data_IF_438451575918
#
_entry.id   IF_438451575918
#
_cell.length_a   1.000
_cell.length_b   1.000
_cell.length_c   1.000
_cell.angle_alpha   90.00
_cell.angle_beta   90.00
_cell.angle_gamma   90.00
#
_symmetry.space_group_name_H-M   'P 1'
#
loop_
_entity.id
_entity.type
_entity.pdbx_description
1 polymer ?
#
# COMPACT_ATOMS: atom_id res chain seq x y z
N UNK A 1 -16.72 -1.16 -17.92
CA UNK A 1 -17.57 -1.05 -16.79
C UNK A 1 -19.31 -0.70 -17.42
N UNK A 2 -20.28 -0.88 -17.07
CA UNK A 2 -21.27 -0.98 -17.64
C UNK A 2 -22.40 -0.14 -16.03
N UNK A 3 -23.17 0.80 -17.09
CA UNK A 3 -23.53 2.01 -16.50
C UNK A 3 -24.98 1.67 -16.59
N UNK A 4 -25.91 1.77 -15.79
CA UNK A 4 -27.63 1.91 -15.96
C UNK A 4 -27.90 3.08 -16.20
N UNK A 5 -28.88 3.40 -16.95
CA UNK A 5 -29.57 5.10 -16.85
C UNK A 5 -30.74 4.50 -17.12
N UNK A 6 -32.32 4.98 -16.32
CA UNK A 6 -33.23 5.18 -15.78
C UNK A 6 -33.44 6.74 -16.09
N UNK A 7 -34.13 7.03 -17.67
CA UNK A 7 -34.90 8.44 -18.21
C UNK A 7 -35.33 8.31 -19.48
N UNK A 8 -36.39 9.13 -19.90
CA UNK A 8 -36.76 9.41 -21.02
C UNK A 8 -36.19 8.95 -22.12
N UNK A 9 -36.77 8.17 -23.32
CA UNK A 9 -35.92 7.60 -24.73
C UNK A 9 -35.53 8.66 -25.46
N UNK A 10 -35.86 10.00 -25.08
CA UNK A 10 -35.59 11.00 -26.21
C UNK A 10 -35.81 12.39 -25.57
N UNK A 11 -35.17 12.23 -24.42
CA UNK A 11 -35.03 13.61 -23.80
C UNK A 11 -33.43 14.15 -23.70
N UNK A 12 -32.90 15.64 -23.16
CA UNK A 12 -31.67 16.32 -23.43
C UNK A 12 -31.07 15.32 -22.68
N UNK A 13 -31.58 14.76 -21.78
CA UNK A 13 -30.87 14.19 -20.78
C UNK A 13 -30.13 12.90 -20.97
N UNK A 14 -30.65 11.63 -21.86
CA UNK A 14 -30.47 10.54 -22.40
C UNK A 14 -29.35 10.75 -23.50
N UNK A 15 -29.01 12.29 -23.83
CA UNK A 15 -28.21 12.86 -25.00
C UNK A 15 -26.69 13.09 -24.36
N UNK A 16 -26.99 13.71 -23.26
CA UNK A 16 -26.46 14.40 -22.33
C UNK A 16 -24.88 13.22 -21.55
N UNK A 17 -26.02 12.82 -20.88
CA UNK A 17 -25.55 11.33 -20.53
C UNK A 17 -24.51 10.21 -21.39
N UNK A 18 -25.14 10.02 -22.70
CA UNK A 18 -24.32 9.35 -23.48
C UNK A 18 -23.51 10.30 -24.51
N UNK A 19 -23.14 11.28 -24.27
CA UNK A 19 -22.42 12.17 -25.27
C UNK A 19 -20.95 12.24 -23.91
N UNK A 20 -21.46 12.62 -22.71
CA UNK A 20 -20.35 13.10 -21.53
C UNK A 20 -19.48 11.39 -21.54
N UNK A 21 -20.58 10.22 -21.08
CA UNK A 21 -20.15 9.20 -21.22
C UNK A 21 -19.32 8.38 -22.65
N UNK A 22 -19.46 8.88 -23.41
CA UNK A 22 -18.37 8.11 -24.52
C UNK A 22 -17.12 9.13 -24.52
N UNK A 23 -17.27 10.32 -24.43
CA UNK A 23 -16.41 11.36 -24.59
C UNK A 23 -14.87 11.35 -23.59
N UNK A 24 -15.47 10.87 -22.31
CA UNK A 24 -14.95 10.47 -21.16
C UNK A 24 -14.35 9.03 -21.33
N UNK A 25 -14.86 7.69 -21.57
CA UNK A 25 -14.84 6.25 -21.43
C UNK A 25 -15.51 6.17 -23.28
N UNK A 26 -14.93 5.80 -24.09
CA UNK A 26 -15.81 5.09 -25.46
C UNK A 26 -15.63 3.67 -25.31
N UNK A 27 -15.24 3.23 -24.29
CA UNK A 27 -15.61 1.60 -23.82
C UNK A 27 -16.46 1.39 -23.07
N UNK A 28 -17.08 2.24 -22.17
CA UNK A 28 -18.69 2.13 -21.37
C UNK A 28 -19.30 1.77 -22.18
N UNK A 29 -20.04 0.38 -21.79
CA UNK A 29 -21.51 0.24 -21.79
C UNK A 29 -22.81 0.73 -21.19
N UNK A 30 -23.46 1.51 -22.20
CA UNK A 30 -24.49 1.95 -21.37
C UNK A 30 -26.13 1.21 -21.91
N UNK A 31 -26.46 0.86 -20.38
CA UNK A 31 -28.01 0.59 -20.45
C UNK A 31 -29.05 1.35 -20.29
N UNK A 32 -29.46 1.48 -21.28
CA UNK A 32 -30.74 2.64 -20.92
C UNK A 32 -32.09 1.65 -20.59
N UNK A 33 -32.53 1.98 -19.29
CA UNK A 33 -34.12 1.41 -19.80
C UNK A 33 -35.27 3.17 -19.74
N UNK A 34 -35.67 2.86 -20.75
CA UNK A 34 -36.57 4.32 -20.87
C UNK A 34 -37.88 4.28 -20.22
N UNK A 35 -38.06 5.13 -19.45
CA UNK A 35 -38.97 5.35 -18.54
C UNK A 35 -40.05 6.96 -18.67
N UNK A 36 -40.82 6.82 -18.45
CA UNK A 36 -41.58 7.74 -17.92
C UNK A 36 -41.16 8.56 -16.68
N UNK A 37 -40.75 9.74 -17.01
CA UNK A 37 -40.34 10.38 -15.58
C UNK A 37 -40.78 11.42 -15.32
N UNK A 38 -42.16 11.61 -16.17
CA UNK A 38 -42.96 13.08 -15.14
C UNK A 38 -44.69 12.47 -16.02
N UNK A 39 -45.77 12.43 -15.25
CA UNK A 39 -46.99 12.67 -15.66
C UNK A 39 -47.17 11.39 -14.56
N UNK A 40 -48.45 10.92 -14.78
CA UNK A 40 -49.21 10.11 -13.71
C UNK A 40 -48.85 8.67 -13.64
N UNK A 41 -47.66 7.92 -14.85
CA UNK A 41 -47.49 7.21 -14.96
C UNK A 41 -45.84 7.07 -14.75
N UNK A 42 -45.19 7.71 -14.45
CA UNK A 42 -43.98 8.12 -13.79
C UNK A 42 -43.58 7.05 -12.71
N UNK A 43 -44.06 7.44 -11.78
CA UNK A 43 -43.58 6.34 -10.32
C UNK A 43 -43.55 4.65 -10.58
N UNK A 44 -44.73 4.31 -11.51
CA UNK A 44 -44.15 3.26 -12.06
C UNK A 44 -43.36 2.53 -12.61
N UNK A 45 -43.18 3.73 -14.03
CA UNK A 45 -41.98 3.66 -14.91
C UNK A 45 -40.70 3.55 -14.08
N UNK A 46 -40.34 4.22 -13.33
CA UNK A 46 -39.07 4.78 -12.69
C UNK A 46 -39.08 3.28 -11.76
N UNK A 47 -39.48 3.13 -10.77
CA UNK A 47 -39.94 1.76 -9.94
C UNK A 47 -39.44 0.54 -10.65
N UNK A 48 -40.07 0.24 -11.95
CA UNK A 48 -39.38 -1.32 -12.59
C UNK A 48 -37.83 -0.78 -13.53
N UNK A 49 -37.84 0.31 -13.81
CA UNK A 49 -36.76 0.58 -14.42
C UNK A 49 -35.54 0.26 -13.47
N UNK A 50 -35.57 0.85 -12.15
CA UNK A 50 -34.36 0.41 -11.33
C UNK A 50 -34.04 -0.46 -10.79
N UNK A 51 -35.26 -1.78 -10.58
CA UNK A 51 -36.06 -2.85 -9.63
C UNK A 51 -34.91 -3.82 -11.05
N UNK A 52 -35.29 -3.40 -12.49
CA UNK A 52 -35.07 -4.12 -13.51
C UNK A 52 -33.55 -3.97 -13.47
N UNK A 53 -33.06 -3.04 -13.96
CA UNK A 53 -31.57 -3.06 -14.11
C UNK A 53 -30.84 -3.45 -13.01
N UNK A 54 -31.03 -3.46 -11.56
CA UNK A 54 -30.24 -4.16 -10.36
C UNK A 54 -30.24 -5.48 -10.14
N UNK A 55 -30.91 -6.11 -11.24
CA UNK A 55 -30.87 -7.73 -11.36
C UNK A 55 -29.81 -7.65 -12.31
N UNK A 56 -29.14 -6.54 -13.40
CA UNK A 56 -28.26 -7.23 -14.39
C UNK A 56 -26.74 -6.54 -14.26
N UNK A 57 -26.62 -6.86 -12.76
CA UNK A 57 -25.01 -7.00 -12.78
C UNK A 57 -24.39 -5.47 -13.04
N UNK A 58 -24.90 -4.48 -13.20
CA UNK A 58 -23.98 -3.22 -13.66
C UNK A 58 -23.65 -2.17 -12.21
N UNK A 59 -22.70 -1.59 -12.81
CA UNK A 59 -21.64 -1.20 -11.48
C UNK A 59 -22.35 0.35 -11.07
N UNK A 60 -23.31 0.73 -11.77
CA UNK A 60 -24.13 2.70 -11.27
C UNK A 60 -25.13 2.51 -12.10
N UNK A 61 -25.89 3.47 -11.24
CA UNK A 61 -27.58 3.17 -12.07
C UNK A 61 -27.41 4.83 -12.17
N UNK A 62 -27.69 5.58 -12.87
CA UNK A 62 -28.19 6.91 -13.05
C UNK A 62 -29.60 6.95 -13.04
N UNK A 63 -30.55 7.47 -12.08
CA UNK A 63 -31.68 8.00 -12.47
C UNK A 63 -31.78 9.34 -12.65
N UNK A 64 -32.65 10.16 -14.14
CA UNK A 64 -32.67 11.37 -14.04
C UNK A 64 -33.44 11.69 -15.11
N UNK A 65 -33.82 13.17 -15.47
CA UNK A 65 -34.41 13.35 -15.97
C UNK A 65 -34.02 14.91 -16.56
N UNK A 66 -34.66 15.51 -17.51
CA UNK A 66 -33.94 16.49 -18.62
C UNK A 66 -34.62 17.69 -17.61
N UNK A 67 -34.45 19.18 -18.16
CA UNK A 67 -35.38 20.31 -17.57
C UNK A 67 -36.99 20.15 -17.90
N UNK A 68 -37.46 20.86 -16.73
CA UNK A 68 -38.87 20.59 -17.13
C UNK A 68 -39.65 21.68 -15.59
N UNK A 69 -40.89 21.37 -15.37
CA UNK A 69 -41.31 22.08 -13.85
C UNK A 69 -41.07 21.60 -12.81
N UNK A 70 -41.21 22.43 -11.73
CA UNK A 70 -40.95 21.63 -10.21
C UNK A 70 -42.09 20.82 -10.15
N UNK A 71 -43.18 21.03 -10.49
CA UNK A 71 -45.04 20.17 -10.78
C UNK A 71 -44.21 18.37 -11.39
N UNK A 72 -43.17 18.58 -12.19
CA UNK A 72 -42.57 17.02 -12.76
C UNK A 72 -42.11 16.66 -12.00
N UNK A 73 -41.55 17.44 -10.97
CA UNK A 73 -40.47 16.13 -10.43
C UNK A 73 -41.20 15.53 -9.15
N UNK A 74 -42.70 15.96 -9.12
CA UNK A 74 -43.19 15.27 -7.78
C UNK A 74 -42.99 14.10 -8.08
N UNK A 75 -42.93 12.99 -8.87
CA UNK A 75 -42.90 11.85 -9.17
C UNK A 75 -41.72 11.24 -8.50
N UNK A 76 -40.74 12.05 -8.43
CA UNK A 76 -39.37 11.40 -7.90
C UNK A 76 -39.48 11.72 -5.99
N UNK A 77 -40.47 12.34 -5.39
CA UNK A 77 -40.84 12.63 -4.09
C UNK A 77 -41.49 11.21 -3.55
N UNK A 78 -42.16 10.36 -4.56
CA UNK A 78 -42.77 9.21 -3.94
C UNK A 78 -42.52 8.06 -3.44
N UNK A 79 -42.92 7.69 -2.32
CA UNK A 79 -42.24 6.71 -1.26
C UNK A 79 -41.96 5.57 -2.56
N UNK A 80 -42.39 4.84 -3.32
CA UNK A 80 -42.22 3.69 -3.58
C UNK A 80 -41.34 3.82 -4.95
N UNK A 81 -40.46 5.00 -5.47
CA UNK A 81 -39.48 5.43 -5.83
C UNK A 81 -38.83 5.52 -5.17
N UNK A 82 -38.41 6.26 -4.13
CA UNK A 82 -37.52 6.10 -2.53
C UNK A 82 -36.82 5.13 -2.34
N UNK A 83 -37.96 4.01 -2.34
CA UNK A 83 -37.70 2.97 -1.09
C UNK A 83 -36.92 2.28 -2.63
N UNK A 84 -37.66 1.98 -3.88
CA UNK A 84 -36.62 1.39 -4.59
C UNK A 84 -35.33 1.92 -4.99
N UNK A 85 -34.93 3.19 -4.64
CA UNK A 85 -33.40 3.83 -4.76
C UNK A 85 -32.92 3.24 -3.09
N UNK A 86 -33.34 3.01 -2.06
CA UNK A 86 -32.55 3.24 -1.65
C UNK A 86 -32.58 1.25 -0.63
N UNK A 87 -33.22 0.54 -1.68
CA UNK A 87 -33.42 -1.06 -1.66
C UNK A 87 -32.46 -1.47 -3.01
N UNK A 88 -31.91 -0.91 -3.83
CA UNK A 88 -31.10 -0.83 -4.58
C UNK A 88 -29.80 -1.36 -4.26
N UNK A 89 -29.14 -2.58 -4.76
CA UNK A 89 -27.69 -3.00 -4.46
C UNK A 89 -26.99 -2.72 -5.67
N UNK A 90 -26.78 -1.77 -6.70
CA UNK A 90 -26.49 -1.24 -7.32
C UNK A 90 -26.16 0.49 -6.62
N UNK A 91 -25.52 0.61 -7.03
CA UNK A 91 -25.23 2.35 -6.12
C UNK A 91 -25.89 3.12 -7.66
N UNK A 92 -26.67 4.48 -6.77
CA UNK A 92 -27.70 5.31 -7.42
C UNK A 92 -27.11 6.57 -7.25
N UNK A 93 -27.28 6.97 -8.53
CA UNK A 93 -26.84 8.66 -8.88
C UNK A 93 -28.09 9.26 -9.24
N UNK A 94 -29.06 9.75 -8.15
CA UNK A 94 -29.94 10.97 -8.76
C UNK A 94 -29.51 12.16 -9.72
N UNK A 95 -30.41 12.71 -10.67
CA UNK A 95 -29.66 13.64 -11.63
C UNK A 95 -30.95 14.07 -12.15
N UNK A 96 -31.63 14.57 -10.79
CA UNK A 96 -33.17 14.86 -11.01
C UNK A 96 -33.45 16.62 -10.87
N UNK A 97 -33.02 17.24 -10.41
CA UNK A 97 -33.33 18.00 -9.82
C UNK A 97 -32.12 19.65 -9.84
N UNK A 98 -32.26 20.72 -10.16
CA UNK A 98 -31.04 21.61 -10.74
C UNK A 98 -30.40 21.70 -9.03
N UNK A 99 -29.93 22.93 -8.89
CA UNK A 99 -28.63 23.05 -7.86
C UNK A 99 -29.61 23.72 -6.40
N UNK A 100 -30.69 24.18 -6.78
CA UNK A 100 -32.13 24.68 -5.35
C UNK A 100 -32.95 23.58 -5.92
N UNK A 101 -33.44 22.96 -6.27
CA UNK A 101 -34.32 21.69 -5.91
C UNK A 101 -34.00 20.66 -5.80
N UNK A 102 -34.37 20.19 -4.30
CA UNK A 102 -34.44 18.44 -4.14
C UNK A 102 -35.36 17.76 -3.91
N UNK A 103 -35.39 16.74 -4.77
CA UNK A 103 -36.22 15.98 -4.36
C UNK A 103 -35.87 14.52 -3.23
N UNK A 104 -37.17 13.84 -2.95
CA UNK A 104 -36.67 12.95 -1.56
C UNK A 104 -35.49 11.73 -2.17
N UNK A 105 -36.17 11.30 -3.66
CA UNK A 105 -34.98 10.94 -4.28
C UNK A 105 -33.31 11.03 -4.24
N UNK A 106 -32.93 12.45 -4.10
CA UNK A 106 -31.90 13.48 -4.01
C UNK A 106 -31.10 12.47 -2.45
N UNK A 107 -32.04 12.28 -1.43
CA UNK A 107 -31.71 11.63 -0.33
C UNK A 107 -31.68 10.31 -0.34
N UNK A 108 -32.55 10.21 -0.85
CA UNK A 108 -32.14 8.47 -1.18
C UNK A 108 -31.44 7.39 -1.68
N UNK A 109 -30.42 8.26 -2.52
CA UNK A 109 -29.47 8.13 -3.27
C UNK A 109 -28.13 8.14 -2.93
N UNK A 110 -26.93 7.27 -3.29
CA UNK A 110 -25.94 7.38 -3.25
C UNK A 110 -25.29 8.29 -3.19
N UNK A 111 -25.27 9.23 -4.18
CA UNK A 111 -24.72 10.36 -4.53
C UNK A 111 -25.94 11.49 -5.66
N UNK A 112 -25.87 12.37 -5.45
CA UNK A 112 -26.16 13.39 -5.92
C UNK A 112 -26.10 14.33 -7.00
N UNK A 113 -26.23 14.40 -8.28
CA UNK A 113 -25.65 15.44 -9.02
C UNK A 113 -26.58 16.21 -9.35
N UNK A 114 -26.23 17.52 -9.72
CA UNK A 114 -27.44 18.79 -10.10
C UNK A 114 -27.61 18.62 -11.77
N UNK A 115 -27.39 17.98 -12.37
CA UNK A 115 -27.54 17.62 -13.52
C UNK A 115 -26.98 16.22 -14.00
N UNK A 116 -27.85 15.95 -15.45
CA UNK A 116 -27.54 14.64 -16.08
C UNK A 116 -26.09 14.76 -16.36
N UNK A 117 -25.50 15.86 -16.76
CA UNK A 117 -24.32 15.73 -17.11
C UNK A 117 -23.26 15.65 -16.19
N UNK A 118 -23.52 15.84 -14.82
CA UNK A 118 -22.82 15.93 -14.22
C UNK A 118 -22.68 14.50 -13.75
N UNK A 119 -23.91 13.72 -13.70
CA UNK A 119 -24.26 12.50 -13.26
C UNK A 119 -23.24 11.31 -13.93
N UNK A 120 -23.26 11.48 -15.58
CA UNK A 120 -22.47 11.07 -16.26
C UNK A 120 -20.85 11.02 -15.89
N UNK A 121 -20.66 12.28 -15.56
CA UNK A 121 -19.42 12.75 -15.23
C UNK A 121 -18.44 12.17 -14.13
N UNK A 122 -19.67 11.84 -12.80
CA UNK A 122 -19.41 11.31 -11.44
C UNK A 122 -19.16 9.76 -11.95
N UNK A 123 -20.35 8.46 -12.65
CA UNK A 123 -20.35 7.48 -12.99
C UNK A 123 -19.31 7.05 -14.33
N UNK A 124 -18.60 7.46 -14.76
CA UNK A 124 -17.69 7.82 -15.49
C UNK A 124 -16.29 8.03 -15.30
N UNK A 125 -15.29 7.42 -15.03
CA UNK A 125 -13.85 7.56 -15.02
C UNK A 125 -13.54 8.16 -16.16
N UNK A 126 -12.86 9.40 -16.06
CA UNK A 126 -12.15 9.56 -17.07
C UNK A 126 -10.58 8.70 -18.21
N UNK A 127 -10.97 8.30 -19.02
CA UNK A 127 -9.80 7.39 -19.62
C UNK A 127 -8.41 7.84 -19.63
N UNK A 128 -8.14 9.12 -19.89
CA UNK A 128 -6.88 9.60 -20.07
C UNK A 128 -6.58 9.86 -19.18
N UNK A 129 -7.09 10.28 -17.87
CA UNK A 129 -6.60 10.49 -16.45
C UNK A 129 -6.43 9.25 -15.95
N UNK A 130 -6.92 8.28 -15.89
CA UNK A 130 -6.20 6.68 -15.63
C UNK A 130 -5.16 6.14 -16.25
N UNK A 131 -5.20 6.23 -17.76
CA UNK A 131 -3.92 6.20 -18.28
C UNK A 131 -2.28 6.84 -17.93
N UNK A 132 -2.76 7.98 -17.39
CA UNK A 132 -1.68 8.96 -17.07
C UNK A 132 -1.05 8.37 -15.57
N UNK A 133 -2.08 8.65 -14.68
CA UNK A 133 -2.44 7.26 -13.23
C UNK A 133 -1.43 6.18 -13.41
N UNK A 134 -1.87 5.11 -14.71
CA UNK A 134 -1.16 3.96 -14.46
C UNK A 134 0.24 4.49 -15.01
N UNK A 135 0.75 4.77 -15.88
CA UNK A 135 2.13 5.34 -16.49
C UNK A 135 2.94 5.60 -15.87
N UNK A 136 2.13 6.36 -14.43
CA UNK A 136 3.33 7.67 -13.73
C UNK A 136 3.28 6.28 -12.53
N UNK A 137 2.66 5.50 -12.35
CA UNK A 137 2.86 4.36 -11.33
C UNK A 137 4.04 3.12 -11.74
N UNK A 138 3.59 2.99 -12.99
CA UNK A 138 4.86 2.40 -13.98
C UNK A 138 6.17 2.88 -13.64
N UNK A 139 6.12 4.09 -14.35
CA UNK A 139 7.53 4.78 -14.01
C UNK A 139 8.42 5.03 -12.31
N UNK A 140 7.21 4.76 -11.66
CA UNK A 140 7.41 4.71 -10.21
C UNK A 140 8.07 3.09 -9.91
N UNK A 141 7.52 2.38 -10.53
CA UNK A 141 8.00 1.17 -10.49
C UNK A 141 9.23 0.86 -10.66
N UNK A 142 9.43 1.41 -12.23
CA UNK A 142 10.77 1.05 -13.02
C UNK A 142 11.95 1.53 -11.88
N UNK A 143 11.66 2.89 -11.73
CA UNK A 143 12.64 3.86 -10.94
C UNK A 143 12.90 3.23 -9.38
N UNK A 144 12.44 2.76 -9.03
CA UNK A 144 12.71 1.69 -7.91
C UNK A 144 13.47 0.41 -7.76
N UNK A 145 12.65 -0.07 -9.02
CA UNK A 145 13.71 -1.58 -9.39
C UNK A 145 15.29 -0.88 -9.85
N UNK A 146 15.42 0.19 -10.55
CA UNK A 146 16.81 0.19 -11.28
C UNK A 146 17.85 0.90 -9.67
N UNK A 147 16.86 1.76 -8.80
CA UNK A 147 17.51 2.05 -7.47
C UNK A 147 17.80 1.14 -6.67
N UNK A 148 17.13 0.61 -6.51
CA UNK A 148 17.20 -1.00 -5.53
C UNK A 148 18.31 -1.83 -6.24
N UNK A 149 18.64 -1.96 -7.74
CA UNK A 149 19.51 -2.88 -8.28
C UNK A 149 21.27 -2.14 -8.04
N UNK A 150 20.91 -0.70 -8.06
CA UNK A 150 22.04 -0.17 -7.88
C UNK A 150 22.51 0.13 -6.72
N UNK A 151 22.01 -0.43 -6.03
CA UNK A 151 22.30 -0.31 -4.03
C UNK A 151 22.65 -1.35 -3.63
N UNK A 152 22.49 -2.63 -4.44
CA UNK A 152 22.84 -3.95 -4.51
C UNK A 152 24.25 -3.74 -5.08
N UNK A 153 24.74 -3.30 -6.25
CA UNK A 153 25.69 -2.86 -6.89
C UNK A 153 26.60 -2.57 -6.11
N UNK A 154 26.40 -1.26 -5.53
CA UNK A 154 27.38 -0.35 -5.05
C UNK A 154 27.75 -1.52 -3.41
N UNK A 155 26.69 -2.15 -2.89
CA UNK A 155 27.20 -3.05 -1.71
C UNK A 155 27.78 -4.27 -1.48
N UNK A 156 27.83 -4.28 -3.11
CA UNK A 156 28.40 -5.86 -4.07
C UNK A 156 29.72 -5.04 -3.94
N UNK A 157 30.19 -4.24 -4.48
CA UNK A 157 31.58 -3.55 -4.81
C UNK A 157 32.23 -3.08 -3.55
N UNK A 158 31.48 -2.21 -2.56
CA UNK A 158 32.01 -2.22 -1.58
C UNK A 158 32.11 -3.42 -0.35
N UNK A 159 31.61 -4.34 -0.74
CA UNK A 159 31.71 -5.89 -0.19
C UNK A 159 33.56 -6.56 -0.60
N UNK A 160 33.40 -6.64 -2.18
CA UNK A 160 34.54 -6.61 -2.88
C UNK A 160 35.82 -5.75 -2.60
N UNK A 161 35.73 -4.66 -2.53
CA UNK A 161 36.54 -3.71 -2.05
C UNK A 161 37.28 -3.49 -0.26
N UNK A 162 36.49 -4.22 0.48
CA UNK A 162 36.80 -4.35 1.50
C UNK A 162 37.78 -5.48 1.60
N UNK A 163 38.79 -4.81 2.64
CA UNK A 163 40.47 -5.16 3.14
C UNK A 163 40.36 -6.78 3.18
N UNK A 164 39.47 -7.37 4.03
CA UNK A 164 38.92 -8.28 4.39
C UNK A 164 38.52 -9.92 2.36
N UNK A 165 37.52 -9.20 1.73
CA UNK A 165 37.83 -9.76 0.83
C UNK A 165 39.43 -9.39 0.01
N UNK A 166 39.83 -8.85 0.07
CA UNK A 166 41.14 -8.20 -0.93
C UNK A 166 42.57 -9.19 -0.38
N UNK A 167 42.36 -8.62 0.73
CA UNK A 167 43.72 -9.34 1.71
C UNK A 167 43.39 -10.53 2.92
N UNK A 168 42.70 -11.91 2.70
CA UNK A 168 41.97 -12.69 3.87
C UNK A 168 42.78 -13.09 4.52
N UNK A 169 44.35 -13.57 3.79
CA UNK A 169 45.97 -13.88 4.68
C UNK A 169 46.27 -12.88 5.25
N UNK A 170 46.60 -11.53 5.07
CA UNK A 170 47.18 -10.88 6.32
C UNK A 170 46.33 -10.74 7.18
N UNK A 171 45.14 -10.67 7.61
CA UNK A 171 43.77 -10.92 8.75
C UNK A 171 44.81 -12.06 9.58
N UNK A 172 44.36 -13.37 8.94
CA UNK A 172 44.56 -14.77 9.50
C UNK A 172 46.24 -14.53 9.80
N UNK A 173 47.11 -13.81 9.59
CA UNK A 173 48.53 -13.88 9.81
C UNK A 173 48.62 -12.61 11.11
N UNK A 174 48.29 -11.82 10.83
CA UNK A 174 47.56 -10.45 12.20
C UNK A 174 47.59 -11.11 13.35
N UNK A 175 46.51 -12.12 13.06
CA UNK A 175 45.92 -12.98 13.88
C UNK A 175 46.71 -14.32 15.06
N UNK A 176 47.62 -14.80 13.70
CA UNK A 176 48.44 -16.11 14.29
C UNK A 176 49.72 -15.30 14.46
N UNK A 177 50.07 -14.44 14.48
CA UNK A 177 51.43 -13.38 15.09
C UNK A 177 50.53 -13.10 16.37
N UNK A 178 49.67 -12.73 16.54
CA UNK A 178 49.28 -12.18 18.00
C UNK A 178 49.36 -13.38 19.15
N UNK A 179 48.78 -14.85 18.92
CA UNK A 179 48.76 -15.77 19.00
C UNK A 179 50.05 -16.29 19.41
N UNK A 180 51.21 -16.13 18.40
CA UNK A 180 52.84 -16.59 18.86
C UNK A 180 53.36 -15.80 20.08
N UNK A 181 52.89 -14.40 19.92
CA UNK A 181 53.56 -13.56 20.71
C UNK A 181 52.68 -13.30 22.66
N UNK A 182 51.43 -14.07 22.34
CA UNK A 182 50.87 -14.91 24.18
C UNK A 182 51.77 -15.89 24.06
N UNK A 183 51.63 -16.65 23.36
CA UNK A 183 52.40 -18.25 23.48
C UNK A 183 53.69 -17.86 24.13
N UNK A 184 54.61 -17.45 23.24
CA UNK A 184 56.00 -16.55 23.39
C UNK A 184 55.69 -16.02 25.57
N UNK A 185 55.53 -14.98 25.79
CA UNK A 185 54.98 -14.72 26.96
C UNK A 185 54.58 -15.53 27.97
N UNK A 186 53.60 -16.41 28.18
CA UNK A 186 53.54 -17.57 28.51
C UNK A 186 54.07 -18.24 29.28
N UNK A 187 54.84 -18.39 28.32
CA UNK A 187 56.03 -19.32 28.09
C UNK A 187 57.30 -18.97 29.28
N UNK A 188 57.59 -17.84 28.74
CA UNK A 188 58.48 -17.00 29.24
C UNK A 188 58.22 -16.50 30.80
N UNK A 189 56.81 -16.47 31.04
CA UNK A 189 56.05 -16.68 32.37
C UNK A 189 56.39 -17.84 33.48
N UNK A 190 55.67 -19.00 32.70
CA UNK A 190 56.40 -20.22 32.79
C UNK A 190 57.44 -20.21 33.72
N UNK A 191 58.43 -19.81 32.64
CA UNK A 191 59.55 -20.23 33.10
C UNK A 191 60.47 -19.47 34.45
N UNK A 192 60.10 -18.27 34.17
CA UNK A 192 60.27 -17.21 35.35
C UNK A 192 59.30 -17.64 36.70
N UNK A 193 58.53 -18.26 36.62
CA UNK A 193 58.03 -18.78 37.76
C UNK A 193 58.65 -20.07 39.03
N UNK A 194 58.50 -20.73 37.52
CA UNK A 194 59.67 -22.09 38.00
C UNK A 194 60.82 -21.88 38.50
N UNK A 195 61.59 -21.02 37.75
CA UNK A 195 62.84 -20.68 38.55
C UNK A 195 63.02 -19.64 39.67
N UNK A 196 61.64 -18.56 39.94
CA UNK A 196 61.57 -18.17 41.20
C UNK A 196 61.09 -19.00 42.60
N UNK A 197 60.59 -20.79 41.93
CA UNK A 197 60.12 -21.68 43.06
C UNK A 197 61.28 -22.14 43.60
N UNK A 198 62.16 -22.59 42.40
CA UNK A 198 63.43 -23.48 42.57
C UNK A 198 64.44 -22.68 43.77
N UNK A 199 64.64 -21.27 43.18
CA UNK A 199 65.29 -20.26 44.24
C UNK A 199 64.73 -20.22 45.43
N UNK A 200 63.57 -20.42 45.64
CA UNK A 200 62.46 -20.10 46.90
C UNK A 200 63.21 -21.56 47.38
N UNK A 201 63.27 -22.59 46.94
CA UNK A 201 63.29 -23.95 47.32
C UNK A 201 64.75 -24.48 48.07
N UNK A 202 65.58 -23.66 47.16
CA UNK A 202 67.09 -23.81 47.47
C UNK A 202 67.58 -22.94 48.72
N UNK A 203 67.17 -21.87 48.71
CA UNK A 203 67.04 -20.84 49.80
C UNK A 203 66.62 -21.33 51.00
N UNK A 204 65.34 -22.08 51.02
CA UNK A 204 64.99 -23.03 51.90
C UNK A 204 65.55 -23.97 52.68
N UNK A 205 66.37 -24.91 51.86
CA UNK A 205 66.89 -25.73 51.82
C UNK A 205 68.43 -25.48 52.59
N UNK A 206 69.04 -24.38 52.38
CA UNK A 206 70.23 -23.71 52.56
C UNK A 206 70.15 -23.41 54.18
N UNK A 207 68.97 -22.85 54.58
CA UNK A 207 68.64 -21.81 55.67
C UNK A 207 68.23 -23.65 56.41
N UNK A 208 67.64 -24.73 56.24
CA UNK A 208 67.36 -25.59 56.94
C UNK A 208 68.90 -26.28 57.34
N UNK A 209 69.61 -26.20 56.06
CA UNK A 209 71.33 -27.21 56.25
C UNK A 209 72.51 -26.19 57.04
N UNK A 210 72.02 -24.85 57.48
CA UNK A 210 72.40 -23.80 58.33
C UNK A 210 72.09 -24.28 60.07
N UNK A 211 70.76 -24.49 59.69
CA UNK A 211 70.04 -24.84 60.93
C UNK A 211 70.20 -26.62 61.89
N UNK A 212 70.67 -27.22 60.92
CA UNK A 212 70.89 -28.39 61.64
C UNK A 212 72.00 -28.71 62.58
N UNK A 213 71.61 -29.29 63.73
CA UNK A 213 72.51 -29.23 64.87
C UNK A 213 73.56 -29.47 64.51
N UNK A 214 73.64 -31.03 63.76
CA UNK A 214 74.55 -31.75 63.85
C UNK A 214 75.74 -31.54 62.60
N UNK A 215 75.78 -30.06 61.75
CA UNK A 215 76.46 -29.36 60.50
C UNK A 215 76.82 -28.15 61.85
N UNK A 216 76.20 -28.11 63.13
CA UNK A 216 76.96 -26.66 64.09
C UNK A 216 77.77 -27.49 64.81
N UNK A 217 77.49 -28.70 65.28
CA UNK A 217 78.66 -29.59 66.19
C UNK A 217 79.32 -29.74 65.79
N UNK A 218 79.86 -29.73 64.19
CA UNK A 218 81.08 -30.36 63.38
C UNK A 218 81.44 -28.86 63.03
N UNK A 219 81.33 -27.81 63.38
CA UNK A 219 82.02 -26.58 63.00
C UNK A 219 82.61 -26.55 64.59
N UNK A 220 82.73 -26.65 65.30
CA UNK A 220 83.16 -26.27 66.66
C UNK A 220 83.54 -26.96 67.52
#
# INVERSE_FOLDING_TARGET
KKLGVVTSKTGAAVQDIMNISKRRNPYIQIVLYPAYVQGEHAKQSIVSGITRLDKMGLDCIIVGRGGGSIEDLWAFNEEAVVRAIAESRIPVISAVGHETDFTLADFAADVRAATPSQAAELAVPDRAELQRYVRSLLTRVQQQARKSVENKKLRLQACLQSRVMQQPQQLLAERRQRLDHLLGQMNQQGHQQLQRRRNRLELAIGKLSLLNPVQVLQRG
#
